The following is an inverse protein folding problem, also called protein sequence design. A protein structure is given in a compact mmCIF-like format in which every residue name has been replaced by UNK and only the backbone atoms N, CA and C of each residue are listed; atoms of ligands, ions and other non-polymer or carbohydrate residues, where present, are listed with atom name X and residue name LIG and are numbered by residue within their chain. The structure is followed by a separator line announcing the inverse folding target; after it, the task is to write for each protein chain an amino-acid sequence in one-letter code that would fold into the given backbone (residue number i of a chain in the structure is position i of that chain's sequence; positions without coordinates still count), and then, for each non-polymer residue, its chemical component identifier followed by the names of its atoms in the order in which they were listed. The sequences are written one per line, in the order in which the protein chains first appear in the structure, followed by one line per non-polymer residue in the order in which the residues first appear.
data_IF_741933505354
#
_entry.id   IF_741933505354
#
_cell.length_a   1.000
_cell.length_b   1.000
_cell.length_c   1.000
_cell.angle_alpha   90.00
_cell.angle_beta   90.00
_cell.angle_gamma   90.00
#
_symmetry.space_group_name_H-M   'P 1'
#
loop_
_entity.id
_entity.type
_entity.pdbx_description
1 polymer ?
#
# COMPACT_ATOMS: atom_id res chain seq x y z
N UNK A 1 32.66 52.14 -28.86
CA UNK A 1 34.01 51.63 -28.86
C UNK A 1 34.51 51.33 -27.35
N UNK A 2 34.17 50.31 -26.80
CA UNK A 2 35.05 48.99 -27.44
C UNK A 2 34.96 47.87 -26.13
N UNK A 3 34.46 47.13 -26.35
CA UNK A 3 35.18 45.57 -25.90
C UNK A 3 35.68 45.14 -24.42
N UNK A 4 34.60 44.03 -24.37
CA UNK A 4 35.11 42.86 -23.84
C UNK A 4 34.43 42.87 -22.03
N UNK A 5 34.35 42.06 -21.29
CA UNK A 5 34.16 40.24 -22.10
C UNK A 5 32.79 39.76 -20.96
N UNK A 6 32.37 38.75 -21.78
CA UNK A 6 31.46 37.28 -20.76
C UNK A 6 32.07 36.80 -19.37
N UNK A 7 31.43 36.89 -18.38
CA UNK A 7 31.30 35.63 -17.91
C UNK A 7 29.92 35.55 -17.33
N UNK A 8 29.27 34.40 -18.11
CA UNK A 8 28.09 33.44 -17.74
C UNK A 8 28.52 33.28 -16.40
N UNK A 9 27.84 33.24 -14.89
CA UNK A 9 27.68 32.34 -14.49
C UNK A 9 26.17 32.41 -13.37
N UNK A 10 24.75 32.07 -13.94
CA UNK A 10 24.05 31.76 -13.04
C UNK A 10 24.26 30.49 -12.13
N UNK A 11 24.68 30.65 -11.01
CA UNK A 11 24.96 29.97 -9.86
C UNK A 11 23.83 29.55 -9.17
N UNK A 12 23.00 29.24 -9.56
CA UNK A 12 21.93 28.18 -9.67
C UNK A 12 22.28 26.97 -8.78
N UNK A 13 23.14 26.58 -8.12
CA UNK A 13 23.27 25.08 -7.34
C UNK A 13 22.38 24.93 -6.43
N UNK A 14 21.29 24.35 -6.67
CA UNK A 14 20.80 23.45 -5.46
C UNK A 14 21.79 23.10 -4.56
N UNK A 15 21.57 22.88 -3.62
CA UNK A 15 21.45 22.12 -2.29
C UNK A 15 20.92 21.28 -2.39
N UNK A 16 21.25 19.94 -3.15
CA UNK A 16 19.95 18.79 -3.22
C UNK A 16 20.61 18.35 -2.19
N UNK A 17 19.85 17.51 -1.14
CA UNK A 17 20.03 16.83 -0.42
C UNK A 17 20.17 15.12 -1.04
N UNK A 18 21.43 14.78 -0.84
CA UNK A 18 21.56 13.38 -1.01
C UNK A 18 21.03 12.58 -0.04
N UNK A 19 19.84 11.98 0.10
CA UNK A 19 19.30 10.79 1.27
C UNK A 19 19.86 9.71 0.23
N UNK A 20 21.16 8.60 0.07
CA UNK A 20 21.78 7.50 -0.68
C UNK A 20 21.22 6.81 0.60
N UNK A 21 19.68 6.30 0.24
CA UNK A 21 19.85 4.71 1.80
C UNK A 21 19.43 4.16 0.18
N UNK A 22 20.69 3.20 -0.57
CA UNK A 22 20.35 1.92 -1.34
C UNK A 22 20.37 0.82 -0.47
N UNK A 23 18.87 0.41 0.08
CA UNK A 23 18.66 -1.00 0.79
C UNK A 23 18.99 -1.77 -0.71
N UNK A 24 19.84 -2.76 -0.48
CA UNK A 24 20.37 -4.05 -1.14
C UNK A 24 19.12 -4.67 -1.27
N UNK A 25 18.33 -4.63 -2.59
CA UNK A 25 17.16 -5.50 -3.19
C UNK A 25 17.47 -6.76 -3.67
N UNK A 26 17.96 -8.10 -2.51
CA UNK A 26 17.73 -9.22 -2.88
C UNK A 26 16.42 -9.90 -3.49
N UNK A 27 16.53 -9.38 -5.18
CA UNK A 27 15.84 -10.57 -5.79
C UNK A 27 16.23 -12.03 -5.54
N UNK A 28 15.27 -12.94 -5.20
CA UNK A 28 15.05 -14.32 -5.10
C UNK A 28 15.25 -14.55 -6.72
N UNK A 29 16.20 -15.14 -7.37
CA UNK A 29 16.27 -15.22 -8.36
C UNK A 29 15.83 -16.68 -8.66
N UNK A 30 14.36 -16.69 -8.90
CA UNK A 30 14.08 -18.48 -9.72
C UNK A 30 14.42 -18.08 -11.25
N UNK A 31 15.70 -19.14 -11.83
CA UNK A 31 15.60 -19.48 -13.18
C UNK A 31 16.16 -17.66 -14.14
N UNK A 32 17.29 -17.08 -13.29
CA UNK A 32 17.66 -15.96 -14.21
C UNK A 32 16.58 -14.91 -14.70
N UNK A 33 15.11 -14.93 -14.17
CA UNK A 33 14.75 -13.96 -14.68
C UNK A 33 14.08 -12.96 -13.39
N UNK A 34 14.29 -11.36 -13.68
CA UNK A 34 14.00 -10.54 -12.15
C UNK A 34 12.57 -11.12 -12.04
N UNK A 35 12.93 -11.47 -10.57
CA UNK A 35 11.56 -12.11 -10.16
C UNK A 35 11.32 -10.88 -9.02
N UNK A 36 10.25 -9.83 -9.01
CA UNK A 36 9.98 -8.71 -8.63
C UNK A 36 9.31 -9.56 -7.52
N UNK A 37 9.97 -9.82 -6.28
CA UNK A 37 9.46 -10.08 -5.15
C UNK A 37 9.07 -9.00 -4.47
N UNK A 38 8.19 -8.98 -4.09
CA UNK A 38 7.30 -7.66 -3.61
C UNK A 38 7.38 -7.86 -1.52
N UNK A 39 8.91 -7.98 -1.45
CA UNK A 39 9.00 -8.62 -0.23
C UNK A 39 8.76 -7.09 0.68
N UNK A 40 8.49 -5.56 0.53
CA UNK A 40 8.27 -4.94 1.23
C UNK A 40 6.80 -4.86 1.63
N UNK A 41 6.30 -4.80 0.43
CA UNK A 41 4.61 -5.19 0.35
C UNK A 41 4.20 -6.13 1.24
N UNK A 42 4.77 -7.41 0.88
CA UNK A 42 4.17 -8.33 1.87
C UNK A 42 4.63 -8.30 4.07
N UNK A 43 5.47 -7.76 4.04
CA UNK A 43 5.98 -7.37 4.84
C UNK A 43 5.57 -6.44 5.56
N UNK A 44 5.14 -5.17 5.17
CA UNK A 44 3.76 -4.33 5.60
C UNK A 44 2.73 -4.95 5.67
N UNK A 45 1.89 -5.78 4.57
CA UNK A 45 0.81 -6.70 4.80
C UNK A 45 0.74 -7.96 6.23
N UNK A 46 1.63 -8.52 6.24
CA UNK A 46 1.86 -9.05 7.73
C UNK A 46 1.64 -8.52 8.79
N UNK A 47 2.57 -7.23 8.85
CA UNK A 47 3.15 -6.82 9.84
C UNK A 47 1.97 -5.47 10.44
N UNK A 48 1.44 -5.15 9.40
CA UNK A 48 0.10 -4.21 9.26
C UNK A 48 -1.34 -4.24 9.07
N UNK A 49 -1.25 -4.45 7.82
CA UNK A 49 -2.85 -4.76 7.20
C UNK A 49 -3.37 -5.78 8.16
N UNK A 50 -2.69 -7.32 8.14
CA UNK A 50 -3.21 -8.64 8.09
C UNK A 50 -4.15 -8.41 9.92
N UNK A 51 -3.37 -7.61 10.93
CA UNK A 51 -3.90 -8.04 12.24
C UNK A 51 -5.00 -6.93 12.35
N UNK A 52 -4.93 -5.77 11.22
CA UNK A 52 -6.30 -5.20 11.31
C UNK A 52 -7.68 -6.40 10.42
N UNK A 53 -7.19 -6.75 9.53
CA UNK A 53 -8.34 -7.55 9.22
C UNK A 53 -8.79 -9.11 10.09
N UNK A 54 -7.73 -9.17 10.86
CA UNK A 54 -7.97 -10.27 12.19
C UNK A 54 -8.77 -9.56 13.44
N UNK A 55 -8.37 -8.72 13.89
CA UNK A 55 -9.14 -8.07 14.82
C UNK A 55 -10.57 -7.32 14.73
N UNK A 56 -10.85 -6.95 13.42
CA UNK A 56 -12.04 -6.55 12.59
C UNK A 56 -13.20 -7.88 12.39
N UNK A 57 -12.49 -9.14 12.57
CA UNK A 57 -13.28 -10.16 12.11
C UNK A 57 -13.40 -10.26 10.53
N UNK A 58 -12.95 -9.59 9.66
CA UNK A 58 -12.99 -9.43 8.02
C UNK A 58 -12.69 -10.72 7.54
N UNK A 59 -12.21 -12.10 8.07
CA UNK A 59 -11.62 -13.30 7.83
C UNK A 59 -13.32 -14.50 7.73
N UNK A 60 -13.84 -13.79 9.07
CA UNK A 60 -15.09 -14.67 9.44
C UNK A 60 -16.43 -14.89 8.11
N UNK A 61 -16.31 -13.23 7.20
CA UNK A 61 -17.10 -13.52 6.17
C UNK A 61 -16.32 -13.36 4.69
N UNK A 62 -15.08 -13.29 4.83
CA UNK A 62 -14.41 -12.78 3.65
C UNK A 62 -13.01 -13.79 3.56
N UNK A 63 -13.32 -14.92 4.01
CA UNK A 63 -12.49 -16.19 3.71
C UNK A 63 -12.28 -16.84 2.22
N UNK A 64 -11.58 -17.25 1.72
CA UNK A 64 -11.47 -17.93 0.17
C UNK A 64 -12.98 -19.25 0.86
N UNK A 65 -12.69 -19.76 1.70
CA UNK A 65 -13.96 -20.47 1.73
C UNK A 65 -15.43 -20.17 1.85
N UNK A 66 -15.68 -18.97 2.28
CA UNK A 66 -16.95 -18.35 2.11
C UNK A 66 -16.65 -17.08 1.70
N UNK A 67 -16.29 -16.50 0.41
CA UNK A 67 -16.05 -15.25 0.15
C UNK A 67 -17.81 -14.18 0.12
N UNK A 68 -18.03 -13.97 0.98
CA UNK A 68 -19.06 -13.08 0.94
C UNK A 68 -18.95 -11.55 0.30
N UNK A 69 -20.17 -11.57 -1.05
CA UNK A 69 -20.00 -10.65 -1.46
C UNK A 69 -18.78 -11.07 -2.87
N UNK A 70 -18.64 -12.21 -2.87
CA UNK A 70 -17.30 -12.73 -3.43
C UNK A 70 -15.78 -11.91 -3.64
N UNK A 71 -16.00 -11.24 -2.44
CA UNK A 71 -14.39 -11.01 -2.01
C UNK A 71 -13.74 -11.92 -1.07
N UNK A 72 -12.39 -12.20 -1.29
CA UNK A 72 -11.93 -12.88 0.30
C UNK A 72 -10.31 -11.64 0.15
N UNK A 73 -10.08 -11.92 1.63
CA UNK A 73 -9.46 -10.93 2.57
C UNK A 73 -8.92 -12.03 3.31
N UNK A 74 -8.52 -13.38 2.92
CA UNK A 74 -7.45 -14.16 4.11
C UNK A 74 -6.34 -14.76 3.42
N UNK A 75 -5.76 -13.86 1.86
CA UNK A 75 -4.05 -14.34 1.76
C UNK A 75 -3.94 -12.66 1.34
N UNK A 76 -2.32 -12.95 1.27
CA UNK A 76 -1.85 -11.20 0.75
C UNK A 76 -2.92 -11.08 -0.74
N UNK A 77 -2.44 -12.03 -1.58
CA UNK A 77 -2.98 -11.46 -3.09
C UNK A 77 -4.37 -11.24 -3.07
N UNK A 78 -5.11 -11.55 -2.15
CA UNK A 78 -7.12 -11.15 -1.87
C UNK A 78 -6.80 -10.13 -1.82
N UNK A 79 -6.37 -9.89 -1.17
CA UNK A 79 -6.27 -8.60 0.35
C UNK A 79 -5.54 -7.36 -0.81
N UNK A 80 -4.66 -7.46 -0.91
CA UNK A 80 -3.50 -6.86 -2.03
C UNK A 80 -4.92 -6.62 -3.23
N UNK A 81 -5.46 -7.36 -3.88
CA UNK A 81 -6.63 -7.36 -5.00
C UNK A 81 -7.71 -6.09 -4.48
N UNK A 82 -8.13 -6.71 -3.43
CA UNK A 82 -9.30 -6.02 -2.53
C UNK A 82 -9.19 -4.73 -1.88
N UNK A 83 -7.88 -4.49 -1.63
CA UNK A 83 -7.82 -2.94 -1.33
C UNK A 83 -7.41 -2.01 -2.46
N UNK A 84 -6.60 -2.23 -3.66
CA UNK A 84 -5.77 -1.64 -4.38
C UNK A 84 -6.62 -1.51 -5.53
N UNK A 85 -7.51 -2.56 -6.13
CA UNK A 85 -8.45 -2.98 -7.74
C UNK A 85 -9.84 -2.64 -7.10
N UNK A 86 -10.14 -3.25 -6.05
CA UNK A 86 -11.86 -3.71 -5.36
C UNK A 86 -12.41 -2.37 -4.53
N UNK A 87 -13.13 -2.67 -3.75
CA UNK A 87 -13.96 -1.60 -3.19
C UNK A 87 -13.84 -1.58 -1.74
N UNK A 88 -12.94 -2.33 -0.91
CA UNK A 88 -12.52 -2.58 0.19
C UNK A 88 -12.37 -1.07 1.24
N UNK A 89 -11.53 -0.24 0.81
CA UNK A 89 -11.38 1.07 1.35
C UNK A 89 -12.37 2.26 1.25
N UNK A 90 -13.60 2.06 -0.07
CA UNK A 90 -14.66 2.82 0.17
C UNK A 90 -15.46 1.53 1.05
N UNK A 91 -15.63 0.65 1.29
CA UNK A 91 -17.01 0.14 2.53
C UNK A 91 -16.15 0.53 3.74
N UNK A 92 -15.57 -0.11 4.10
CA UNK A 92 -14.82 0.48 5.51
C UNK A 92 -15.00 1.57 5.90
N UNK A 93 -14.79 3.14 4.84
CA UNK A 93 -14.58 4.03 5.13
C UNK A 93 -15.83 4.68 5.48
N UNK A 94 -16.70 4.01 5.08
CA UNK A 94 -18.32 4.44 5.51
C UNK A 94 -18.52 4.60 7.01
N UNK A 95 -19.73 5.61 6.90
CA UNK A 95 -20.13 5.53 8.26
C UNK A 95 -21.12 4.48 8.68
N UNK A 96 -21.03 3.92 9.92
CA UNK A 96 -22.05 3.39 10.41
C UNK A 96 -23.66 3.13 10.25
N UNK A 97 -24.54 2.45 9.55
CA UNK A 97 -26.11 2.86 9.28
C UNK A 97 -25.91 3.16 7.94
N UNK A 98 -24.68 3.63 7.27
CA UNK A 98 -24.55 3.19 5.71
C UNK A 98 -24.86 2.20 4.93
N UNK A 99 -26.06 2.20 3.88
CA UNK A 99 -25.38 0.69 2.86
C UNK A 99 -24.35 0.38 2.67
N UNK A 100 -24.07 -0.56 2.89
CA UNK A 100 -22.43 -1.25 2.28
C UNK A 100 -21.61 -0.91 3.24
N UNK A 101 -21.90 -0.60 4.80
CA UNK A 101 -20.94 -0.25 5.73
C UNK A 101 -20.28 -1.32 6.23
N UNK A 102 -18.98 -1.39 6.24
CA UNK A 102 -18.19 -2.79 6.81
C UNK A 102 -17.10 -2.41 7.86
N UNK A 103 -17.16 -3.27 8.69
CA UNK A 103 -17.66 -4.40 8.98
C UNK A 103 -19.03 -4.62 9.30
N UNK A 104 -19.87 -5.82 8.73
CA UNK A 104 -21.34 -5.51 8.85
C UNK A 104 -21.67 -5.57 10.33
N UNK A 105 -22.51 -5.02 10.96
CA UNK A 105 -23.00 -5.26 12.40
C UNK A 105 -21.71 -4.95 13.15
N UNK A 106 -20.54 -4.33 12.82
CA UNK A 106 -19.16 -4.18 13.50
C UNK A 106 -19.36 -2.86 13.95
N UNK A 107 -17.91 -2.57 14.72
CA UNK A 107 -17.76 -1.14 14.88
C UNK A 107 -16.77 -1.09 13.83
N UNK A 108 -16.84 0.78 13.09
CA UNK A 108 -15.73 1.59 12.02
C UNK A 108 -14.77 1.26 12.65
N UNK A 109 -13.63 0.75 11.78
CA UNK A 109 -11.84 1.05 11.91
C UNK A 109 -12.10 2.29 12.41
N UNK A 110 -10.88 2.21 13.49
CA UNK A 110 -10.24 3.57 13.89
C UNK A 110 -9.70 4.59 12.23
N UNK A 111 -8.95 5.81 13.06
CA UNK A 111 -8.30 6.72 12.17
C UNK A 111 -6.90 6.21 11.07
N UNK A 112 -6.73 5.53 12.15
CA UNK A 112 -5.51 5.23 12.24
C UNK A 112 -4.91 3.79 11.68
N UNK A 113 -6.08 3.05 11.97
CA UNK A 113 -6.55 1.41 10.66
C UNK A 113 -6.98 1.77 9.63
N UNK A 114 -8.09 2.46 8.88
CA UNK A 114 -8.45 3.55 8.01
C UNK A 114 -6.68 4.03 7.25
N UNK A 115 -5.66 4.78 7.71
CA UNK A 115 -4.70 5.23 6.99
C UNK A 115 -3.61 4.10 6.88
N UNK A 116 -3.73 2.92 7.64
CA UNK A 116 -2.83 1.80 7.19
C UNK A 116 -3.30 1.09 6.08
N UNK A 117 -4.37 0.88 6.00
CA UNK A 117 -5.52 0.32 4.77
C UNK A 117 -4.90 1.32 3.86
N UNK A 118 -5.05 2.64 3.48
CA UNK A 118 -4.65 3.14 2.17
C UNK A 118 -3.42 3.64 2.10
N UNK A 119 -2.46 3.39 2.99
CA UNK A 119 -0.97 3.69 2.89
C UNK A 119 -0.56 2.24 2.45
N UNK A 120 -1.39 1.54 2.42
CA UNK A 120 -0.73 -0.23 2.07
C UNK A 120 -1.59 -0.41 0.28
N UNK A 121 -2.57 0.41 -0.16
CA UNK A 121 -3.07 0.58 -1.38
C UNK A 121 -2.20 1.51 -2.25
N UNK A 122 -1.58 2.39 -1.69
CA UNK A 122 -0.16 3.30 -2.53
C UNK A 122 1.10 2.62 -2.60
N UNK A 123 0.90 1.40 -2.12
CA UNK A 123 2.85 0.67 -1.74
C UNK A 123 2.75 0.17 -3.39
N UNK A 124 3.82 0.52 -3.81
CA UNK A 124 4.13 -0.78 -5.44
C UNK A 124 5.03 -1.70 -5.09
N UNK A 125 4.61 -3.07 -5.94
CA UNK A 125 5.32 -3.62 -5.79
C UNK A 125 6.80 -3.74 -7.01
N UNK A 126 7.96 -3.00 -6.52
CA UNK A 126 8.51 -2.74 -8.37
C UNK A 126 8.88 -3.80 -9.26
#
# INVERSE_FOLDING_TARGET
MNKSLLIIVAMVFFIGCEENVEEDYNNGSENGMPTYDCVELRSYYTGSVQPILDSKGCTGCHATSDPAGGLALDSFESVHSGIVHGSVLDRVGREPGEPGFMPQGGTKLSQDQLEILQGFSGMECP
#
